data_IF_820980723779
#
_entry.id   IF_820980723779
#
_cell.length_a   1.000
_cell.length_b   1.000
_cell.length_c   1.000
_cell.angle_alpha   90.00
_cell.angle_beta   90.00
_cell.angle_gamma   90.00
#
_symmetry.space_group_name_H-M   'P 1'
#
loop_
_entity.id
_entity.type
_entity.pdbx_description
1 polymer ?
#
# COMPACT_ATOMS: atom_id res chain seq x y z
N UNK A 1 -20.78 -19.14 0.41
CA UNK A 1 -19.46 -19.53 1.34
C UNK A 1 -18.80 -20.58 0.69
N UNK A 2 -17.96 -20.14 -0.47
CA UNK A 2 -17.18 -21.27 -1.15
C UNK A 2 -16.22 -21.00 -2.06
N UNK A 3 -16.00 -19.51 -2.36
CA UNK A 3 -15.37 -18.98 -3.40
C UNK A 3 -14.42 -17.64 -2.63
N UNK A 4 -14.47 -17.28 -1.67
CA UNK A 4 -13.23 -16.62 -1.42
C UNK A 4 -12.25 -17.41 -0.72
N UNK A 5 -11.81 -18.58 -1.29
CA UNK A 5 -10.61 -19.24 -0.15
C UNK A 5 -9.87 -19.73 -1.65
N UNK A 6 -9.79 -19.37 -2.87
CA UNK A 6 -9.52 -19.48 -4.11
C UNK A 6 -7.95 -18.61 -4.11
N UNK A 7 -7.86 -17.66 -3.51
CA UNK A 7 -7.13 -16.64 -4.12
C UNK A 7 -5.83 -16.02 -2.80
N UNK A 8 -5.82 -16.15 -1.95
CA UNK A 8 -4.81 -16.61 -0.38
C UNK A 8 -3.90 -17.52 -0.91
N UNK A 9 -3.71 -18.89 -2.21
CA UNK A 9 -2.64 -19.84 -2.61
C UNK A 9 -1.48 -19.46 -2.99
N UNK A 10 -1.44 -17.85 -3.54
CA UNK A 10 0.05 -17.28 -4.54
C UNK A 10 1.36 -17.81 -3.81
N UNK A 11 0.93 -17.26 -2.27
CA UNK A 11 2.23 -17.19 -1.15
C UNK A 11 2.34 -17.97 -0.38
N UNK A 12 1.67 -19.34 -0.09
CA UNK A 12 2.15 -20.01 0.99
C UNK A 12 1.62 -20.31 2.35
N UNK A 13 0.76 -21.13 2.98
CA UNK A 13 1.33 -22.57 3.68
C UNK A 13 -0.24 -23.76 3.32
N UNK A 14 0.09 -24.63 3.54
CA UNK A 14 -1.21 -25.92 3.32
C UNK A 14 -1.73 -25.85 4.49
N UNK A 15 -3.05 -26.08 4.19
CA UNK A 15 -3.66 -26.92 5.12
C UNK A 15 -4.85 -28.13 4.34
N UNK A 16 -4.41 -28.89 4.61
CA UNK A 16 -4.60 -30.63 4.54
C UNK A 16 -6.15 -31.07 5.03
N UNK A 17 -7.26 -31.23 4.75
CA UNK A 17 -7.98 -31.97 5.17
C UNK A 17 -8.94 -32.89 4.55
N UNK A 18 -8.67 -34.05 5.00
CA UNK A 18 -9.27 -35.32 4.59
C UNK A 18 -10.67 -35.02 5.45
N UNK A 19 -11.88 -35.45 4.52
CA UNK A 19 -13.14 -35.89 5.06
C UNK A 19 -14.34 -36.21 3.67
N UNK A 20 -14.40 -37.56 4.03
CA UNK A 20 -15.33 -38.78 3.30
C UNK A 20 -16.86 -38.34 3.78
N UNK A 21 -17.40 -38.90 2.38
CA UNK A 21 -18.56 -39.46 2.09
C UNK A 21 -19.78 -38.48 2.65
N UNK A 22 -20.65 -38.41 1.35
CA UNK A 22 -22.41 -38.28 1.39
C UNK A 22 -22.59 -38.71 -0.18
N UNK A 23 -22.79 -39.32 -0.71
CA UNK A 23 -23.02 -39.58 -2.05
C UNK A 23 -24.32 -38.65 -2.31
N UNK A 24 -23.82 -38.39 -3.61
CA UNK A 24 -24.96 -37.62 -4.42
C UNK A 24 -24.36 -37.14 -5.30
N UNK A 25 -24.66 -38.03 -6.47
CA UNK A 25 -24.22 -37.43 -8.17
C UNK A 25 -25.69 -36.47 -8.46
N UNK A 26 -25.40 -35.46 -8.37
CA UNK A 26 -26.01 -34.50 -9.05
C UNK A 26 -25.33 -34.17 -10.63
N UNK A 27 -26.31 -34.22 -11.88
CA UNK A 27 -25.72 -34.04 -13.00
C UNK A 27 -26.28 -32.69 -13.53
N UNK A 28 -24.90 -32.13 -13.20
CA UNK A 28 -25.61 -30.48 -13.85
C UNK A 28 -25.18 -30.74 -15.33
N UNK A 29 -26.48 -30.96 -15.99
CA UNK A 29 -25.93 -30.85 -17.74
C UNK A 29 -25.38 -29.73 -18.68
N UNK A 30 -24.35 -29.03 -17.81
CA UNK A 30 -23.05 -27.75 -18.62
C UNK A 30 -23.45 -27.63 -19.96
N UNK A 31 -24.56 -26.74 -20.20
CA UNK A 31 -24.45 -26.14 -21.84
C UNK A 31 -23.28 -25.44 -22.32
N UNK A 32 -22.69 -26.85 -22.95
CA UNK A 32 -21.48 -27.06 -23.99
C UNK A 32 -21.07 -28.35 -24.26
N UNK A 33 -21.90 -28.76 -25.78
CA UNK A 33 -21.08 -29.43 -26.46
C UNK A 33 -21.84 -31.06 -25.99
N UNK A 34 -23.34 -31.37 -26.71
CA UNK A 34 -23.27 -32.93 -26.94
C UNK A 34 -22.60 -33.15 -28.46
N UNK A 35 -21.59 -33.58 -28.60
CA UNK A 35 -21.37 -34.41 -29.36
C UNK A 35 -22.37 -35.68 -29.76
N UNK A 36 -23.50 -35.22 -30.28
CA UNK A 36 -24.20 -36.57 -30.26
C UNK A 36 -23.78 -36.81 -32.27
N UNK A 37 -22.72 -37.56 -32.40
CA UNK A 37 -22.26 -37.98 -33.65
C UNK A 37 -22.81 -39.61 -33.81
N UNK A 38 -24.12 -39.58 -33.95
CA UNK A 38 -24.50 -40.81 -34.38
C UNK A 38 -25.91 -40.74 -35.26
N UNK A 39 -25.96 -40.36 -36.36
CA UNK A 39 -26.94 -40.76 -37.23
C UNK A 39 -28.22 -40.25 -37.63
N UNK A 40 -28.32 -39.31 -37.43
CA UNK A 40 -29.58 -38.57 -38.11
C UNK A 40 -29.16 -37.54 -39.68
N UNK A 41 -28.88 -38.41 -40.74
CA UNK A 41 -28.42 -37.81 -41.91
C UNK A 41 -29.99 -37.23 -42.53
N UNK A 42 -30.24 -36.41 -43.03
CA UNK A 42 -30.85 -35.17 -43.50
C UNK A 42 -31.84 -34.10 -42.79
N UNK A 43 -31.84 -33.39 -42.08
CA UNK A 43 -32.64 -32.35 -41.82
C UNK A 43 -32.05 -31.17 -42.80
N UNK A 44 -32.82 -30.30 -43.39
CA UNK A 44 -32.78 -29.17 -44.08
C UNK A 44 -32.26 -27.89 -42.97
N UNK A 45 -31.21 -27.67 -43.25
CA UNK A 45 -30.95 -26.41 -42.73
C UNK A 45 -31.26 -25.01 -42.02
N UNK A 46 -32.83 -24.84 -43.37
CA UNK A 46 -33.37 -23.90 -42.59
C UNK A 46 -34.40 -24.11 -41.51
N UNK A 47 -34.54 -25.36 -41.05
CA UNK A 47 -35.79 -25.76 -40.13
C UNK A 47 -34.22 -25.84 -38.68
N UNK A 48 -33.44 -25.77 -38.92
CA UNK A 48 -33.18 -26.02 -37.50
C UNK A 48 -32.76 -24.66 -37.08
N UNK A 49 -32.17 -23.03 -37.80
CA UNK A 49 -32.20 -21.86 -37.95
C UNK A 49 -33.52 -21.49 -37.19
N UNK A 50 -35.09 -21.90 -37.34
CA UNK A 50 -36.19 -21.49 -36.76
C UNK A 50 -36.31 -21.78 -35.28
N UNK A 51 -35.70 -23.03 -35.08
CA UNK A 51 -35.66 -23.71 -34.08
C UNK A 51 -35.22 -22.33 -32.70
N UNK A 52 -34.13 -22.46 -33.03
CA UNK A 52 -32.68 -21.87 -32.05
C UNK A 52 -33.01 -20.13 -31.94
N UNK A 53 -34.11 -19.76 -32.98
CA UNK A 53 -33.93 -18.34 -32.11
C UNK A 53 -34.91 -18.48 -30.44
N UNK A 54 -34.42 -18.94 -29.53
CA UNK A 54 -34.69 -18.47 -28.24
C UNK A 54 -34.26 -17.23 -28.15
N UNK A 55 -34.81 -16.09 -28.02
CA UNK A 55 -34.24 -14.88 -27.13
C UNK A 55 -34.42 -15.20 -26.21
N UNK A 56 -32.79 -15.66 -25.52
CA UNK A 56 -32.49 -15.90 -24.31
C UNK A 56 -32.22 -14.78 -23.63
N UNK A 57 -33.14 -14.85 -22.81
CA UNK A 57 -34.13 -13.75 -21.90
C UNK A 57 -32.66 -13.44 -20.73
N UNK A 58 -31.75 -12.24 -20.57
CA UNK A 58 -30.78 -11.95 -20.05
C UNK A 58 -31.67 -11.80 -18.76
N UNK A 59 -30.81 -12.93 -18.65
CA UNK A 59 -31.24 -13.28 -16.78
C UNK A 59 -30.61 -11.90 -15.90
N UNK A 60 -31.45 -11.47 -15.40
CA UNK A 60 -31.03 -10.11 -14.32
C UNK A 60 -30.04 -10.62 -13.46
N UNK A 61 -28.91 -9.32 -14.24
CA UNK A 61 -27.62 -9.47 -13.12
C UNK A 61 -27.79 -8.21 -11.96
N UNK A 62 -27.65 -9.39 -11.02
CA UNK A 62 -27.42 -8.48 -9.58
C UNK A 62 -26.84 -7.58 -9.23
N UNK A 63 -27.20 -6.46 -9.08
CA UNK A 63 -27.02 -5.29 -8.89
C UNK A 63 -25.96 -4.64 -7.31
N UNK A 64 -25.11 -4.51 -7.45
CA UNK A 64 -24.49 -4.06 -5.62
C UNK A 64 -23.87 -2.83 -5.95
N UNK A 65 -23.80 -1.90 -4.66
CA UNK A 65 -23.26 -0.42 -4.46
C UNK A 65 -21.82 -0.53 -3.98
N UNK A 66 -21.07 0.17 -4.85
CA UNK A 66 -19.84 0.02 -4.30
C UNK A 66 -19.41 0.07 -2.76
N UNK A 67 -20.23 0.87 -1.82
CA UNK A 67 -20.23 0.88 -0.57
C UNK A 67 -20.30 -0.51 -0.12
N UNK A 68 -21.62 -1.40 -0.35
CA UNK A 68 -22.01 -2.91 0.34
C UNK A 68 -20.45 -3.74 -0.28
N UNK A 69 -19.88 -3.62 -1.55
CA UNK A 69 -18.76 -4.42 -2.34
C UNK A 69 -17.58 -4.18 -0.77
N UNK A 70 -17.43 -2.75 -0.79
CA UNK A 70 -16.30 -2.44 0.23
C UNK A 70 -16.51 -2.65 1.84
N UNK A 71 -18.01 -2.53 2.40
CA UNK A 71 -18.41 -3.02 3.76
C UNK A 71 -17.96 -4.88 3.97
N UNK A 72 -18.52 -5.60 2.57
CA UNK A 72 -18.48 -6.98 2.63
C UNK A 72 -17.24 -7.57 2.84
N UNK A 73 -16.01 -6.37 2.08
CA UNK A 73 -14.60 -6.71 2.52
C UNK A 73 -13.78 -6.39 3.52
N UNK A 74 -14.93 -6.30 4.53
CA UNK A 74 -14.42 -5.71 5.58
C UNK A 74 -13.90 -4.26 6.00
N UNK A 75 -13.78 -3.08 5.42
CA UNK A 75 -13.88 -2.07 5.16
C UNK A 75 -14.25 -0.95 5.78
N UNK A 76 -13.83 -0.13 6.65
CA UNK A 76 -14.63 0.87 7.04
C UNK A 76 -14.73 2.07 6.24
N UNK A 77 -15.84 2.46 5.75
CA UNK A 77 -16.34 3.41 4.74
C UNK A 77 -16.51 4.87 5.01
N UNK A 78 -15.80 5.72 4.04
CA UNK A 78 -16.05 7.10 5.00
C UNK A 78 -17.62 7.13 4.76
N UNK A 79 -17.99 8.46 5.89
CA UNK A 79 -19.42 8.30 5.84
C UNK A 79 -19.67 9.84 7.07
N UNK A 80 -20.77 10.09 7.60
CA UNK A 80 -21.73 11.42 8.16
C UNK A 80 -20.50 11.27 9.18
N UNK A 81 -19.97 10.86 10.16
CA UNK A 81 -19.72 10.56 11.15
C UNK A 81 -17.87 10.49 11.01
N UNK A 82 -17.32 10.39 9.83
CA UNK A 82 -15.94 10.40 10.11
C UNK A 82 -15.63 11.13 10.34
N UNK A 83 -14.75 11.33 11.25
CA UNK A 83 -13.64 12.70 11.82
C UNK A 83 -12.62 13.31 10.61
N UNK A 84 -12.37 14.69 10.74
CA UNK A 84 -11.83 15.40 10.38
C UNK A 84 -10.21 14.69 9.89
N UNK A 85 -9.99 14.36 10.90
CA UNK A 85 -8.15 13.98 10.95
C UNK A 85 -8.30 12.69 10.09
N UNK A 86 -9.20 11.65 10.19
CA UNK A 86 -8.91 10.50 9.22
C UNK A 86 -9.31 10.91 7.57
N UNK A 87 -9.73 11.60 7.79
CA UNK A 87 -9.35 12.71 6.20
C UNK A 87 -8.38 13.47 5.86
N UNK A 88 -8.14 13.49 6.84
CA UNK A 88 -6.79 14.36 6.62
C UNK A 88 -6.04 13.65 5.76
N UNK A 89 -5.70 12.36 7.03
CA UNK A 89 -4.57 11.52 6.65
C UNK A 89 -5.40 10.74 5.63
N UNK A 90 -6.17 10.34 5.13
CA UNK A 90 -6.75 9.51 3.79
C UNK A 90 -6.17 10.58 2.28
N UNK A 91 -6.20 12.27 2.60
CA UNK A 91 -5.45 12.86 1.47
C UNK A 91 -3.73 12.71 1.40
N UNK A 92 -3.19 12.84 2.65
CA UNK A 92 -1.57 12.92 2.81
C UNK A 92 -1.06 11.43 2.83
N UNK A 93 -2.12 10.07 2.62
CA UNK A 93 -1.82 8.69 2.87
C UNK A 93 -0.47 8.28 1.75
N UNK A 94 -0.35 9.42 0.34
CA UNK A 94 0.43 9.09 -0.86
C UNK A 94 1.72 9.87 0.13
N UNK A 95 2.81 9.00 -0.23
CA UNK A 95 4.29 10.26 0.28
C UNK A 95 4.37 11.04 -0.56
N UNK A 96 5.48 12.14 -0.39
CA UNK A 96 5.55 13.36 -0.79
C UNK A 96 6.98 13.07 -1.29
N UNK A 97 7.27 11.94 -2.05
CA UNK A 97 8.78 12.37 -2.24
C UNK A 97 9.78 13.67 -3.22
N UNK A 98 8.42 13.82 -4.31
CA UNK A 98 8.77 14.85 -5.11
C UNK A 98 9.04 16.10 -4.04
N UNK A 99 10.49 16.81 -4.76
CA UNK A 99 11.96 17.41 -4.58
C UNK A 99 10.88 18.93 -4.47
N UNK A 100 10.45 19.53 -3.98
CA UNK A 100 10.50 21.59 -4.32
C UNK A 100 8.71 21.25 -4.78
N UNK A 101 8.20 20.68 -5.35
CA UNK A 101 6.80 20.39 -5.94
C UNK A 101 5.38 20.57 -5.22
N UNK A 102 4.56 21.32 -5.73
CA UNK A 102 3.11 21.36 -4.57
C UNK A 102 2.65 19.62 -4.99
N UNK A 103 1.66 19.25 -4.56
CA UNK A 103 0.51 18.24 -4.84
C UNK A 103 -0.44 18.94 -5.53
N UNK A 104 -1.36 18.69 -6.31
CA UNK A 104 -2.54 18.54 -7.27
C UNK A 104 -3.04 17.37 -7.65
N UNK A 105 -4.36 17.21 -6.95
CA UNK A 105 -4.77 16.43 -7.66
C UNK A 105 -6.30 16.72 -8.58
N UNK A 106 -6.04 16.52 -9.68
CA UNK A 106 -7.47 17.42 -11.11
C UNK A 106 -8.24 16.53 -10.59
N UNK A 107 -9.84 17.43 -10.94
CA UNK A 107 -11.06 16.87 -10.93
C UNK A 107 -10.92 15.31 -11.42
N UNK A 108 -11.58 14.32 -10.53
CA UNK A 108 -11.81 12.75 -11.44
C UNK A 108 -10.49 12.27 -11.25
N UNK A 109 -9.46 12.81 -10.60
CA UNK A 109 -8.37 12.21 -10.47
C UNK A 109 -8.15 10.91 -9.59
N UNK A 110 -8.89 11.33 -8.72
CA UNK A 110 -8.84 10.20 -7.23
C UNK A 110 -9.89 9.15 -7.60
N UNK A 111 -11.10 9.81 -7.92
CA UNK A 111 -12.02 8.58 -8.39
C UNK A 111 -12.93 9.38 -8.96
N UNK A 112 -13.98 8.76 -9.95
CA UNK A 112 -14.96 9.26 -10.82
C UNK A 112 -15.88 10.69 -9.99
N UNK A 113 -15.97 11.59 -10.12
CA UNK A 113 -16.80 12.60 -9.38
C UNK A 113 -15.75 13.04 -8.22
N UNK A 114 -14.75 13.06 -8.33
CA UNK A 114 -13.90 13.19 -6.66
C UNK A 114 -13.45 15.09 -7.64
N UNK A 115 -13.09 15.54 -6.23
CA UNK A 115 -12.81 17.38 -6.58
C UNK A 115 -11.86 17.20 -7.08
N UNK A 116 -11.21 18.67 -7.53
CA UNK A 116 -9.89 19.09 -7.19
C UNK A 116 -9.49 19.34 -5.96
N UNK A 117 -7.82 19.43 -5.65
CA UNK A 117 -7.70 18.77 -4.31
C UNK A 117 -6.38 19.23 -4.09
N UNK A 118 -5.52 20.74 -3.75
CA UNK A 118 -4.80 21.32 -3.48
C UNK A 118 -3.81 20.95 -2.22
N UNK A 119 -2.89 20.74 -1.72
CA UNK A 119 -2.23 19.96 -0.81
C UNK A 119 -1.18 21.20 -0.70
N UNK A 120 -0.78 21.68 0.44
CA UNK A 120 0.39 22.69 0.80
C UNK A 120 1.58 22.06 1.82
N UNK A 121 2.44 22.76 0.93
CA UNK A 121 3.73 22.37 1.25
C UNK A 121 4.35 23.36 2.13
N UNK A 122 5.08 22.57 3.42
CA UNK A 122 5.61 23.15 4.12
C UNK A 122 7.08 22.86 4.57
N UNK A 123 7.77 23.37 5.31
CA UNK A 123 9.52 23.33 5.22
C UNK A 123 10.06 23.67 6.92
N UNK A 124 10.53 22.66 7.41
CA UNK A 124 11.06 22.86 8.69
C UNK A 124 12.72 22.84 8.76
N UNK A 125 13.21 23.49 9.63
CA UNK A 125 14.73 23.73 9.65
C UNK A 125 15.57 23.25 11.06
N UNK A 126 16.14 22.08 11.24
CA UNK A 126 16.66 21.54 12.28
C UNK A 126 17.88 22.66 12.89
N UNK A 127 18.52 22.24 14.01
CA UNK A 127 19.58 22.81 14.63
C UNK A 127 20.78 22.79 13.39
N UNK A 128 21.06 22.01 13.00
CA UNK A 128 22.14 21.95 11.84
C UNK A 128 21.76 22.33 10.34
N UNK A 129 20.48 23.10 10.37
CA UNK A 129 20.31 24.49 8.92
C UNK A 129 20.14 23.41 8.04
N UNK A 130 19.40 22.28 8.33
CA UNK A 130 19.15 21.25 7.01
C UNK A 130 17.83 21.38 6.95
N UNK A 131 17.36 21.44 5.75
CA UNK A 131 15.77 21.47 5.32
C UNK A 131 14.86 20.44 5.59
N UNK A 132 13.80 20.10 5.76
CA UNK A 132 13.00 18.64 5.57
C UNK A 132 11.59 19.61 5.04
N UNK A 133 11.23 18.98 3.51
CA UNK A 133 9.92 19.38 3.31
C UNK A 133 8.52 18.61 3.83
N UNK A 134 7.88 19.04 3.66
CA UNK A 134 6.79 18.19 4.61
C UNK A 134 5.33 18.67 3.78
N UNK A 135 3.92 17.50 3.77
CA UNK A 135 2.60 17.83 3.19
C UNK A 135 2.25 18.33 4.33
N UNK A 136 1.50 19.78 4.86
CA UNK A 136 0.31 20.45 5.78
C UNK A 136 -0.34 19.58 5.60
N UNK A 137 -1.01 18.97 7.19
CA UNK A 137 -2.80 18.71 7.05
C UNK A 137 -3.72 19.29 6.45
N UNK A 138 -4.05 18.95 5.60
CA UNK A 138 -5.12 19.28 4.59
C UNK A 138 -6.49 20.49 5.32
N UNK A 139 -7.08 21.43 4.81
CA UNK A 139 -7.36 22.61 5.58
C UNK A 139 -8.96 21.69 5.54
N UNK A 140 -9.79 21.70 6.55
CA UNK A 140 -11.64 21.62 6.90
C UNK A 140 -12.06 21.47 5.20
N UNK A 141 -11.59 22.41 4.58
CA UNK A 141 -12.33 22.87 3.05
C UNK A 141 -11.78 21.48 2.37
N UNK A 142 -11.04 21.29 2.14
CA UNK A 142 -10.37 20.05 1.25
C UNK A 142 -11.08 18.35 1.91
N UNK A 143 -10.82 18.29 2.89
CA UNK A 143 -11.78 17.48 3.88
C UNK A 143 -13.33 17.48 3.61
N UNK A 144 -13.91 18.35 3.71
CA UNK A 144 -15.56 18.19 3.47
C UNK A 144 -15.71 18.22 2.04
N UNK A 145 -14.92 18.63 0.80
CA UNK A 145 -15.12 18.30 -0.55
C UNK A 145 -14.80 16.99 -0.36
N UNK A 146 -13.68 16.45 -0.03
CA UNK A 146 -13.60 14.45 -0.53
C UNK A 146 -14.90 14.20 0.31
N UNK A 147 -14.81 14.34 1.69
CA UNK A 147 -15.87 13.98 2.10
C UNK A 147 -17.52 13.40 1.70
N UNK A 148 -18.04 14.56 1.08
CA UNK A 148 -18.96 14.90 0.29
C UNK A 148 -18.93 13.86 -0.97
N UNK A 149 -17.73 14.22 -1.84
CA UNK A 149 -17.72 13.12 -3.08
C UNK A 149 -17.64 11.64 -2.89
N UNK A 150 -17.11 11.02 -1.84
CA UNK A 150 -17.01 9.91 -1.01
C UNK A 150 -18.55 9.40 -1.42
N UNK A 151 -19.04 9.94 -0.18
CA UNK A 151 -20.53 9.66 0.41
C UNK A 151 -21.58 9.47 -1.10
N UNK A 152 -21.44 10.12 -2.39
CA UNK A 152 -21.76 10.19 -3.45
C UNK A 152 -21.49 9.45 -3.80
N UNK A 153 -20.05 8.67 -4.03
CA UNK A 153 -19.90 8.20 -5.14
C UNK A 153 -19.45 6.51 -4.65
N UNK A 154 -20.15 6.24 -3.35
CA UNK A 154 -20.21 5.21 -2.62
C UNK A 154 -21.50 4.49 -3.04
N UNK A 155 -22.64 5.19 -3.36
CA UNK A 155 -23.95 4.96 -3.77
C UNK A 155 -23.72 4.65 -4.92
N UNK A 156 -23.20 4.72 -5.92
CA UNK A 156 -23.04 4.08 -7.63
C UNK A 156 -22.97 2.56 -7.58
N UNK A 157 -23.45 2.37 -8.24
CA UNK A 157 -24.06 1.09 -8.64
C UNK A 157 -23.85 0.21 -10.01
N UNK A 158 -23.08 -1.37 -9.68
CA UNK A 158 -22.87 -1.77 -10.70
C UNK A 158 -23.25 -3.67 -10.49
N UNK A 159 -22.79 -4.14 -11.24
CA UNK A 159 -23.21 -5.34 -11.62
C UNK A 159 -22.24 -6.71 -10.54
N UNK A 160 -22.43 -7.01 -10.23
CA UNK A 160 -21.92 -7.34 -8.72
C UNK A 160 -20.42 -8.29 -9.02
N UNK A 161 -20.48 -9.35 -10.44
CA UNK A 161 -19.47 -9.80 -11.29
C UNK A 161 -18.51 -8.77 -11.82
N UNK A 162 -18.56 -7.28 -11.70
CA UNK A 162 -17.86 -6.62 -12.34
C UNK A 162 -17.35 -6.10 -11.60
N UNK A 163 -17.07 -6.43 -10.08
CA UNK A 163 -16.23 -6.56 -8.92
C UNK A 163 -14.91 -7.34 -8.59
N UNK A 164 -14.67 -8.46 -9.75
CA UNK A 164 -13.71 -9.14 -9.57
C UNK A 164 -13.12 -8.97 -10.41
N UNK A 165 -11.47 -9.47 -10.03
CA UNK A 165 -10.33 -9.00 -10.60
C UNK A 165 -9.89 -9.86 -11.96
N UNK A 166 -11.00 -10.88 -11.70
CA UNK A 166 -10.71 -11.81 -13.25
C UNK A 166 -12.44 -11.95 -14.04
N UNK A 167 -12.55 -11.29 -14.57
CA UNK A 167 -14.15 -11.45 -15.01
C UNK A 167 -13.22 -12.29 -16.69
N UNK A 168 -14.18 -12.98 -16.87
CA UNK A 168 -14.23 -13.93 -17.98
C UNK A 168 -12.65 -13.92 -18.60
N UNK A 169 -11.34 -13.97 -18.00
CA UNK A 169 -10.23 -13.63 -18.66
C UNK A 169 -9.66 -12.83 -19.51
N UNK A 170 -10.58 -11.81 -19.44
CA UNK A 170 -10.09 -10.11 -20.04
C UNK A 170 -9.52 -9.42 -18.33
N UNK A 171 -8.91 -8.21 -18.85
CA UNK A 171 -8.30 -6.99 -18.40
C UNK A 171 -9.22 -6.85 -17.28
N UNK A 172 -8.74 -5.89 -16.16
CA UNK A 172 -9.83 -5.58 -14.87
C UNK A 172 -10.92 -4.50 -15.79
N UNK A 173 -12.06 -4.45 -15.32
CA UNK A 173 -12.91 -4.14 -15.66
C UNK A 173 -13.41 -2.04 -14.76
N UNK A 174 -13.53 -1.59 -15.71
CA UNK A 174 -14.04 0.14 -15.35
C UNK A 174 -14.27 0.07 -13.65
N UNK A 175 -15.45 -0.72 -13.36
CA UNK A 175 -15.83 -0.54 -12.01
C UNK A 175 -15.06 -1.73 -11.21
N UNK A 176 -14.51 -2.45 -11.40
CA UNK A 176 -13.29 -2.84 -10.64
C UNK A 176 -12.18 -1.98 -10.13
N UNK A 177 -11.47 -1.48 -11.38
CA UNK A 177 -10.92 0.09 -10.93
C UNK A 177 -11.01 1.21 -10.17
N UNK A 178 -12.77 1.34 -10.27
CA UNK A 178 -12.86 2.41 -9.68
C UNK A 178 -13.07 2.10 -8.35
N UNK A 179 -14.01 0.59 -8.43
CA UNK A 179 -13.50 0.07 -6.16
C UNK A 179 -12.38 0.07 -5.57
N UNK A 180 -11.07 -0.02 -6.72
CA UNK A 180 -10.05 -0.08 -6.52
C UNK A 180 -9.27 1.63 -5.93
N UNK A 181 -10.08 2.67 -6.43
CA UNK A 181 -9.68 4.00 -6.33
C UNK A 181 -10.77 4.38 -5.23
N UNK A 182 -12.10 3.88 -4.77
CA UNK A 182 -12.63 4.39 -3.93
C UNK A 182 -12.39 3.46 -2.78
N UNK A 183 -12.09 2.36 -2.47
CA UNK A 183 -10.84 1.63 -1.54
C UNK A 183 -9.72 2.73 -0.97
N UNK A 184 -8.72 3.47 -1.98
CA UNK A 184 -7.72 3.91 -1.81
C UNK A 184 -8.23 5.24 -1.07
N UNK A 185 -9.52 5.91 -1.51
CA UNK A 185 -9.87 7.10 -1.25
C UNK A 185 -10.75 7.49 -0.16
N UNK A 186 -12.41 6.62 -0.31
CA UNK A 186 -13.03 6.51 0.05
C UNK A 186 -13.28 5.60 1.30
N UNK A 187 -12.20 5.30 2.34
CA UNK A 187 -11.84 3.76 3.53
C UNK A 187 -10.80 4.83 4.61
N UNK A 188 -11.30 4.32 5.77
CA UNK A 188 -10.65 4.75 7.03
C UNK A 188 -9.29 3.78 6.92
N UNK A 189 -8.05 3.88 6.50
CA UNK A 189 -7.21 3.51 6.28
C UNK A 189 -6.55 2.65 7.98
N UNK A 190 -6.29 2.03 7.54
CA UNK A 190 -5.16 1.13 8.87
C UNK A 190 -3.43 1.02 8.29
N UNK A 191 -2.64 0.86 8.90
CA UNK A 191 -1.17 1.38 8.53
C UNK A 191 -1.17 0.23 7.79
N UNK A 192 -1.93 -1.33 7.77
CA UNK A 192 -1.45 -2.17 6.01
C UNK A 192 -1.88 -1.66 5.40
N UNK A 193 -3.09 -1.38 5.65
CA UNK A 193 -4.11 -0.46 4.11
C UNK A 193 -2.72 0.48 3.11
N UNK A 194 -2.78 1.09 4.38
CA UNK A 194 -1.71 2.09 3.51
C UNK A 194 -0.05 1.97 2.59
N UNK A 195 0.32 0.37 3.41
CA UNK A 195 1.34 -0.19 3.11
C UNK A 195 1.32 -0.54 1.90
N UNK A 196 0.45 -1.64 1.93
CA UNK A 196 0.10 -2.35 0.67
C UNK A 196 -0.82 -1.23 -0.62
N UNK A 197 -1.11 -0.53 -0.33
CA UNK A 197 -0.89 1.12 -1.72
C UNK A 197 0.04 1.70 -1.81
N UNK A 198 1.13 0.76 -1.33
CA UNK A 198 2.81 1.61 -1.48
C UNK A 198 3.46 0.42 -2.21
N UNK A 199 2.32 -0.98 -2.36
CA UNK A 199 2.94 -2.18 -2.42
C UNK A 199 4.06 -2.68 -1.84
N UNK A 200 4.02 -2.52 -0.54
CA UNK A 200 5.17 -3.62 0.29
C UNK A 200 4.55 -4.68 0.65
N UNK A 201 5.71 -5.67 0.84
CA UNK A 201 4.76 -6.66 0.86
C UNK A 201 4.79 -6.92 2.42
N UNK A 202 3.92 -7.43 3.14
CA UNK A 202 3.76 -7.50 4.55
C UNK A 202 4.57 -8.98 4.74
N UNK A 203 5.21 -8.65 5.98
CA UNK A 203 5.89 -10.26 6.38
C UNK A 203 4.51 -11.01 6.88
N UNK A 204 4.67 -12.04 7.37
CA UNK A 204 4.28 -12.97 8.24
C UNK A 204 4.21 -13.02 9.68
N UNK A 205 2.96 -12.17 10.26
CA UNK A 205 3.09 -12.39 11.78
C UNK A 205 2.86 -13.72 12.10
N UNK A 206 2.07 -14.56 11.25
CA UNK A 206 1.29 -15.52 12.46
C UNK A 206 1.58 -16.65 11.87
N UNK A 207 2.50 -16.68 11.13
CA UNK A 207 3.73 -17.93 10.30
C UNK A 207 4.85 -17.93 10.44
N UNK A 208 5.23 -18.95 10.78
CA UNK A 208 7.00 -19.07 10.42
C UNK A 208 7.77 -19.09 8.70
N UNK A 209 6.72 -19.16 7.85
CA UNK A 209 7.20 -19.14 6.83
C UNK A 209 8.28 -17.92 6.36
N UNK A 210 7.86 -16.91 6.94
CA UNK A 210 9.01 -15.49 6.97
C UNK A 210 10.08 -15.38 7.91
N UNK A 211 10.22 -16.64 8.61
CA UNK A 211 11.35 -16.12 9.71
C UNK A 211 12.33 -15.32 8.77
N UNK A 212 13.28 -16.44 7.64
CA UNK A 212 14.65 -15.83 7.04
C UNK A 212 14.69 -14.26 6.76
N UNK A 213 13.41 -14.21 6.35
CA UNK A 213 12.90 -12.17 6.28
C UNK A 213 13.16 -11.75 7.23
N UNK A 214 12.47 -12.48 8.17
CA UNK A 214 12.52 -11.37 10.10
C UNK A 214 14.28 -11.55 10.11
N UNK A 215 14.90 -12.33 10.02
CA UNK A 215 16.49 -11.88 10.46
C UNK A 215 16.84 -11.44 9.64
N UNK A 216 16.41 -10.91 8.43
CA UNK A 216 16.86 -10.07 6.81
C UNK A 216 16.62 -9.03 7.47
N UNK A 217 15.58 -8.36 8.32
CA UNK A 217 15.07 -7.65 8.65
C UNK A 217 15.89 -6.86 9.90
N UNK A 218 16.14 -7.53 11.01
CA UNK A 218 16.43 -7.57 12.44
C UNK A 218 18.29 -7.08 12.13
N UNK A 219 18.37 -7.87 10.69
CA UNK A 219 20.28 -7.77 10.78
C UNK A 219 20.43 -5.90 9.88
N UNK A 220 19.50 -6.00 9.04
CA UNK A 220 19.42 -5.24 8.30
C UNK A 220 20.36 -3.60 8.59
N UNK A 221 20.59 -3.06 10.22
CA UNK A 221 21.31 -1.95 10.34
C UNK A 221 20.51 -1.18 11.54
N UNK A 222 19.13 -1.14 11.94
CA UNK A 222 18.70 -0.52 13.04
C UNK A 222 18.81 -0.91 14.19
N UNK A 223 19.66 -2.30 14.46
CA UNK A 223 19.75 -2.77 15.49
C UNK A 223 21.37 -2.99 15.96
N UNK A 224 22.37 -2.17 15.20
CA UNK A 224 23.38 -2.34 15.34
C UNK A 224 23.61 -0.87 16.18
N UNK A 225 24.90 -1.16 16.87
CA UNK A 225 25.37 -0.30 18.15
C UNK A 225 25.17 1.63 17.60
N UNK A 226 25.76 1.50 16.71
CA UNK A 226 25.81 2.94 16.16
C UNK A 226 24.18 3.39 15.70
N UNK A 227 23.50 2.88 15.62
CA UNK A 227 21.95 3.33 15.35
C UNK A 227 20.83 2.93 16.67
N UNK A 228 21.54 2.02 17.21
CA UNK A 228 20.49 2.38 18.39
C UNK A 228 20.28 3.01 18.98
N UNK A 229 18.82 3.10 19.71
CA UNK A 229 18.26 4.46 19.72
C UNK A 229 17.28 5.68 19.17
N UNK A 230 17.78 5.09 17.83
CA UNK A 230 17.27 6.14 16.86
C UNK A 230 16.25 5.40 15.77
N UNK A 231 15.73 4.25 16.18
CA UNK A 231 14.58 3.86 16.00
C UNK A 231 13.26 4.21 17.15
N UNK A 232 11.99 4.54 17.21
CA UNK A 232 10.73 4.19 18.20
C UNK A 232 10.13 2.87 17.80
N UNK A 233 10.05 2.12 16.88
CA UNK A 233 9.21 1.20 16.62
C UNK A 233 9.27 0.21 17.68
N UNK A 234 10.57 -0.25 18.57
CA UNK A 234 10.49 -1.11 19.55
C UNK A 234 10.81 -0.42 20.96
N UNK A 235 10.37 -0.56 21.48
CA UNK A 235 10.02 0.74 23.25
C UNK A 235 10.63 0.05 23.66
N UNK A 236 10.96 -1.17 24.53
CA UNK A 236 12.02 -1.63 24.99
C UNK A 236 12.91 -2.23 24.23
N UNK A 237 13.76 -1.55 24.01
CA UNK A 237 14.89 -1.99 22.96
C UNK A 237 16.13 -2.97 23.68
N UNK A 238 16.22 -2.78 24.92
CA UNK A 238 17.18 -3.73 26.03
C UNK A 238 16.99 -4.98 26.17
N UNK A 239 15.36 -5.38 25.81
CA UNK A 239 14.93 -6.43 26.27
C UNK A 239 14.45 -7.12 24.86
N UNK A 240 14.55 -6.44 23.81
CA UNK A 240 14.34 -6.76 22.60
C UNK A 240 16.07 -7.66 22.31
N UNK A 241 17.11 -6.34 22.88
CA UNK A 241 18.94 -7.04 22.46
C UNK A 241 19.11 -8.62 23.23
N UNK A 242 18.70 -8.17 24.36
CA UNK A 242 19.05 -9.24 25.38
C UNK A 242 20.42 -9.35 25.71
N UNK A 243 21.17 -10.28 25.45
CA UNK A 243 23.20 -10.15 26.05
C UNK A 243 23.05 -9.29 24.98
N UNK A 244 22.94 -8.96 23.46
CA UNK A 244 23.53 -8.04 22.44
C UNK A 244 23.13 -6.41 22.87
N UNK A 245 23.07 -5.79 24.33
CA UNK A 245 22.79 -4.27 24.36
C UNK A 245 23.38 -3.82 24.15
N UNK A 246 24.87 -3.39 24.32
CA UNK A 246 25.98 -3.40 24.15
C UNK A 246 26.66 -3.28 22.96
N UNK A 247 26.87 -4.14 21.63
CA UNK A 247 26.95 -5.27 20.45
C UNK A 247 26.01 -4.90 19.55
N UNK A 248 24.54 -4.80 19.74
CA UNK A 248 23.44 -4.72 18.79
C UNK A 248 23.79 -5.99 18.40
N UNK A 249 23.44 -6.24 16.73
CA UNK A 249 22.99 -7.63 16.00
C UNK A 249 23.26 -6.89 14.58
N UNK A 250 24.26 -7.76 14.17
CA UNK A 250 24.95 -6.95 12.73
C UNK A 250 24.94 -8.18 11.45
N UNK A 251 24.28 -9.53 12.47
CA UNK A 251 24.44 -10.66 10.83
C UNK A 251 23.01 -11.45 11.61
N UNK A 252 22.65 -11.92 10.30
CA UNK A 252 21.15 -12.87 10.53
C UNK A 252 21.57 -14.20 11.58
N UNK A 253 23.12 -15.11 11.07
CA UNK A 253 22.89 -15.71 12.52
C UNK A 253 22.60 -15.29 13.90
N UNK A 254 22.64 -14.35 14.40
CA UNK A 254 22.67 -13.28 15.38
C UNK A 254 20.82 -13.12 15.99
N UNK A 255 20.00 -13.56 14.83
CA UNK A 255 19.11 -13.47 15.29
C UNK A 255 18.44 -14.68 15.55
N UNK A 256 17.83 -14.32 16.98
CA UNK A 256 17.42 -15.23 17.96
C UNK A 256 15.16 -15.38 18.16
N UNK A 257 15.21 -16.63 17.71
CA UNK A 257 13.62 -16.16 17.79
C UNK A 257 12.91 -15.82 18.87
N UNK A 258 13.40 -15.69 19.47
CA UNK A 258 13.24 -13.94 20.82
C UNK A 258 12.18 -12.90 19.78
N UNK A 259 13.59 -12.61 19.12
CA UNK A 259 13.70 -11.47 18.65
C UNK A 259 12.63 -11.31 17.48
N UNK A 260 12.34 -12.18 16.83
CA UNK A 260 11.72 -12.52 15.90
C UNK A 260 10.20 -12.33 16.20
N UNK A 261 10.08 -13.30 17.63
CA UNK A 261 8.49 -12.84 18.01
C UNK A 261 7.84 -11.87 18.16
N UNK A 262 9.10 -10.85 18.92
CA UNK A 262 8.49 -9.51 19.47
C UNK A 262 8.17 -8.52 18.41
N UNK A 263 9.44 -9.19 17.33
CA UNK A 263 9.08 -8.12 16.44
C UNK A 263 7.69 -8.33 15.36
N UNK A 264 7.50 -9.38 15.71
CA UNK A 264 6.24 -10.10 14.81
C UNK A 264 4.60 -9.41 15.48
N UNK A 265 4.88 -9.61 17.04
CA UNK A 265 4.16 -8.97 18.16
C UNK A 265 3.73 -7.41 17.81
N UNK A 266 4.53 -6.42 17.74
CA UNK A 266 4.61 -5.32 17.14
C UNK A 266 4.14 -4.81 16.10
N UNK A 267 4.72 -5.65 15.21
CA UNK A 267 4.09 -5.16 13.88
C UNK A 267 2.72 -5.69 13.63
N UNK A 268 2.33 -7.04 14.10
CA UNK A 268 0.52 -7.39 14.47
C UNK A 268 -0.29 -6.16 15.26
N UNK A 269 0.17 -5.23 16.15
CA UNK A 269 -0.40 -4.39 16.93
C UNK A 269 -0.07 -2.88 16.23
N UNK A 270 0.81 -2.72 15.26
CA UNK A 270 0.62 -1.36 14.64
C UNK A 270 0.31 -1.92 13.58
N UNK A 271 -0.18 -2.66 12.47
CA UNK A 271 -0.40 -2.88 11.27
C UNK A 271 -2.07 -2.71 11.24
N UNK A 272 -3.00 -3.47 12.50
CA UNK A 272 -3.99 -3.45 12.77
C UNK A 272 -4.34 -1.81 13.10
N UNK A 273 -3.82 -1.03 13.64
CA UNK A 273 -3.89 0.49 14.13
C UNK A 273 -4.69 1.38 12.86
N UNK A 274 -5.12 2.27 12.99
CA UNK A 274 -5.67 3.65 12.20
C UNK A 274 -4.53 4.14 11.61
N UNK A 275 -4.66 4.29 10.54
CA UNK A 275 -3.16 5.43 9.69
C UNK A 275 -3.18 6.77 10.07
N UNK A 276 -2.07 7.29 11.03
CA UNK A 276 -2.21 8.40 10.87
C UNK A 276 -0.59 9.04 10.62
N UNK A 277 -0.97 9.91 9.63
CA UNK A 277 0.30 10.75 9.59
C UNK A 277 0.72 12.15 10.26
N UNK A 278 1.66 12.39 10.91
CA UNK A 278 1.96 13.09 12.01
C UNK A 278 3.21 14.02 11.36
N UNK A 279 4.36 13.22 10.75
CA UNK A 279 5.29 14.03 10.10
C UNK A 279 6.00 12.62 9.32
N UNK A 280 6.18 13.59 7.80
CA UNK A 280 6.81 12.23 7.25
C UNK A 280 8.18 13.38 6.08
N UNK A 281 9.28 12.55 6.22
CA UNK A 281 9.88 11.67 6.09
C UNK A 281 10.69 11.72 7.17
N UNK A 282 10.59 12.43 7.80
CA UNK A 282 11.49 12.68 9.17
C UNK A 282 11.86 11.52 9.97
N UNK A 283 13.38 11.75 10.77
CA UNK A 283 13.81 10.74 11.77
C UNK A 283 13.73 11.71 13.08
N UNK A 284 13.46 10.33 14.50
CA UNK A 284 13.90 11.12 15.98
C UNK A 284 14.54 12.05 15.83
N UNK A 285 15.82 11.67 15.25
CA UNK A 285 16.72 12.92 15.50
C UNK A 285 16.85 14.17 15.08
N UNK A 286 16.23 14.21 14.31
CA UNK A 286 15.47 15.27 13.05
C UNK A 286 14.28 16.36 13.88
N UNK A 287 13.69 15.39 14.08
CA UNK A 287 12.47 16.01 15.62
C UNK A 287 13.23 16.32 16.49
N UNK A 288 14.08 16.14 17.23
CA UNK A 288 14.63 15.88 18.65
C UNK A 288 15.66 17.41 18.57
N UNK A 289 16.07 17.62 17.00
CA UNK A 289 16.75 18.58 16.62
C UNK A 289 16.00 19.88 15.95
N UNK A 290 14.50 20.34 15.91
CA UNK A 290 13.56 21.16 15.46
C UNK A 290 14.22 22.08 16.71
N UNK A 291 14.69 23.17 16.24
CA UNK A 291 14.29 25.12 16.56
C UNK A 291 13.25 25.43 17.25
N UNK A 292 11.97 24.89 16.76
CA UNK A 292 10.70 25.29 16.86
C UNK A 292 9.59 24.55 17.82
N UNK A 293 10.10 23.73 18.62
CA UNK A 293 9.56 22.55 18.86
C UNK A 293 8.56 22.92 19.98
N UNK A 294 7.68 24.23 19.83
CA UNK A 294 6.91 24.07 20.77
C UNK A 294 5.49 23.31 20.78
N UNK A 295 5.42 22.60 20.00
CA UNK A 295 4.50 21.45 19.71
C UNK A 295 5.59 20.43 20.26
N UNK A 296 5.55 20.07 21.80
CA UNK A 296 5.89 18.87 22.61
C UNK A 296 5.18 17.56 21.74
N UNK A 297 4.21 17.09 20.54
CA UNK A 297 3.80 16.03 20.31
C UNK A 297 4.53 15.05 18.70
N UNK A 298 5.35 15.89 18.33
CA UNK A 298 6.20 15.43 17.08
C UNK A 298 6.80 14.00 17.40
N UNK A 299 5.92 12.96 17.20
CA UNK A 299 6.75 11.72 16.98
C UNK A 299 6.72 10.89 15.94
N UNK A 300 7.91 10.19 15.44
CA UNK A 300 8.03 9.59 14.33
C UNK A 300 6.68 8.79 13.84
N UNK A 301 6.37 8.94 12.55
CA UNK A 301 5.16 8.16 12.20
C UNK A 301 5.37 6.60 12.25
N UNK A 302 4.12 5.99 12.71
CA UNK A 302 4.49 4.66 13.09
C UNK A 302 3.92 4.13 11.13
N UNK A 303 3.85 4.64 10.42
CA UNK A 303 3.83 3.84 9.07
C UNK A 303 5.41 4.10 8.89
N UNK A 304 5.79 5.16 8.89
CA UNK A 304 7.55 4.98 8.26
C UNK A 304 8.30 3.83 8.54
N UNK A 305 7.81 3.49 10.17
CA UNK A 305 8.89 2.22 10.90
C UNK A 305 7.96 0.85 10.81
N UNK A 306 6.89 0.86 10.49
CA UNK A 306 6.35 -0.25 10.00
C UNK A 306 6.73 -0.63 8.67
N UNK A 307 7.12 0.27 7.50
CA UNK A 307 7.60 -0.28 6.24
C UNK A 307 9.26 -0.88 6.18
N UNK A 308 9.72 -0.28 7.54
CA UNK A 308 11.24 -0.54 7.43
C UNK A 308 10.92 -1.85 8.52
N UNK A 309 9.99 -2.02 9.48
CA UNK A 309 9.95 -3.84 10.20
C UNK A 309 9.27 -4.32 9.97
N UNK A 310 8.02 -4.57 9.19
CA UNK A 310 6.97 -5.22 9.02
C UNK A 310 6.69 -5.74 7.97
N UNK A 311 7.99 -5.23 6.56
CA UNK A 311 7.81 -5.31 4.92
C UNK A 311 8.47 -5.95 4.73
N UNK A 312 8.87 -7.22 3.70
CA UNK A 312 10.26 -7.35 3.21
C UNK A 312 10.87 -6.60 2.43
N UNK A 313 12.56 -6.10 2.79
CA UNK A 313 13.24 -5.50 2.43
C UNK A 313 13.03 -5.44 0.53
N UNK A 314 12.79 -4.21 0.25
CA UNK A 314 12.96 -3.61 -1.23
C UNK A 314 14.13 -2.42 -1.34
N UNK A 315 14.63 -2.13 -2.10
CA UNK A 315 15.80 -0.89 -2.51
C UNK A 315 14.75 0.17 -3.04
N UNK A 316 15.25 1.30 -2.46
CA UNK A 316 14.72 2.90 -3.17
C UNK A 316 14.17 2.75 -4.55
N UNK A 317 15.43 2.30 -5.20
CA UNK A 317 15.20 1.78 -7.12
C UNK A 317 14.01 1.47 -7.03
N UNK A 318 13.59 -0.17 -6.94
CA UNK A 318 12.43 -0.63 -7.00
C UNK A 318 11.27 -0.22 -6.41
N UNK A 319 11.29 0.71 -5.02
CA UNK A 319 10.42 1.51 -4.89
C UNK A 319 9.55 2.16 -5.72
N UNK A 320 10.49 2.96 -6.14
CA UNK A 320 10.51 4.29 -6.71
C UNK A 320 9.69 4.02 -8.22
N UNK A 321 10.61 2.84 -8.68
CA UNK A 321 9.88 2.41 -10.25
C UNK A 321 8.66 1.73 -10.18
N UNK A 322 8.54 0.68 -9.14
CA UNK A 322 7.14 -0.33 -8.99
C UNK A 322 6.16 0.01 -8.22
N UNK A 323 6.20 0.85 -7.38
CA UNK A 323 5.05 1.63 -6.26
C UNK A 323 4.89 2.84 -6.39
N UNK A 324 5.66 3.69 -6.49
CA UNK A 324 5.39 4.59 -7.00
C UNK A 324 5.31 5.31 -8.43
N UNK A 325 5.85 4.55 -9.57
CA UNK A 325 5.63 4.19 -10.38
C UNK A 325 6.53 5.51 -11.13
N UNK A 326 7.64 6.00 -10.54
CA UNK A 326 8.13 7.27 -11.41
C UNK A 326 9.66 6.53 -12.11
N UNK A 327 10.42 7.56 -12.24
CA UNK A 327 11.75 7.53 -13.00
C UNK A 327 13.02 7.79 -11.26
N UNK A 328 14.36 6.81 -12.18
CA UNK A 328 15.42 7.06 -10.41
C UNK A 328 15.77 8.22 -11.09
N UNK A 329 16.20 9.27 -10.30
CA UNK A 329 16.66 10.45 -11.04
C UNK A 329 17.90 10.47 -11.40
N UNK A 330 18.22 11.03 -12.10
CA UNK A 330 20.12 11.10 -12.70
C UNK A 330 20.72 11.40 -12.13
N UNK A 331 20.81 12.76 -11.28
CA UNK A 331 21.60 13.18 -10.82
C UNK A 331 21.06 14.56 -9.47
N UNK A 332 21.99 14.50 -8.86
CA UNK A 332 21.14 15.66 -7.40
C UNK A 332 21.68 17.11 -7.88
N UNK A 333 20.96 17.91 -7.98
CA UNK A 333 21.05 19.61 -8.05
C UNK A 333 21.72 19.97 -6.65
N UNK A 334 22.02 21.35 -6.81
CA UNK A 334 22.53 21.62 -5.72
C UNK A 334 21.56 22.23 -4.64
N UNK A 335 20.29 22.62 -4.65
CA UNK A 335 19.47 22.63 -3.89
C UNK A 335 18.96 21.22 -3.01
N UNK A 336 19.31 20.00 -3.61
CA UNK A 336 19.10 18.95 -2.84
C UNK A 336 20.22 18.79 -1.89
N UNK A 337 21.22 19.21 -2.24
CA UNK A 337 22.29 18.82 -1.02
C UNK A 337 21.66 20.29 0.69
N UNK A 338 20.62 20.77 0.39
CA UNK A 338 20.58 21.34 1.66
C UNK A 338 19.13 20.54 2.55
N UNK A 339 18.61 20.12 1.34
CA UNK A 339 17.76 18.61 2.21
C UNK A 339 18.20 17.76 3.12
N UNK A 340 17.83 17.08 4.43
CA UNK A 340 17.92 16.59 5.46
C UNK A 340 18.17 15.63 5.02
N UNK A 341 17.81 14.94 3.82
CA UNK A 341 18.14 13.65 3.20
C UNK A 341 19.17 13.31 2.47
N UNK A 342 20.02 14.54 2.79
CA UNK A 342 21.47 14.57 1.55
C UNK A 342 22.20 14.22 2.82
N UNK A 343 23.30 12.98 2.33
CA UNK A 343 24.70 12.21 3.25
C UNK A 343 25.46 12.69 2.19
N UNK A 344 26.65 13.40 2.86
CA UNK A 344 28.23 14.29 2.12
C UNK A 344 28.95 13.27 1.59
N UNK A 345 29.11 11.77 1.99
CA UNK A 345 29.32 10.55 1.44
C UNK A 345 28.50 9.68 0.60
N UNK A 346 27.70 10.36 0.08
CA UNK A 346 26.78 9.43 -1.09
C UNK A 346 26.13 10.93 -1.85
N UNK A 347 27.17 11.12 -2.52
CA UNK A 347 26.95 12.08 -3.78
C UNK A 347 26.01 12.03 -4.91
N UNK A 348 25.58 10.99 -4.72
CA UNK A 348 25.62 10.47 -6.23
C UNK A 348 23.85 9.41 -6.31
N UNK A 349 22.69 9.77 -6.95
CA UNK A 349 21.66 8.92 -6.74
C UNK A 349 21.78 7.19 -6.47
N UNK A 350 22.81 7.04 -7.16
CA UNK A 350 22.97 5.18 -7.41
C UNK A 350 23.69 5.16 -6.26
N UNK A 351 23.87 6.12 -4.86
CA UNK A 351 24.37 5.56 -3.81
C UNK A 351 23.20 5.10 -2.90
N UNK A 352 21.57 5.80 -3.41
CA UNK A 352 20.92 5.55 -2.80
C UNK A 352 19.82 4.46 -3.33
N UNK A 353 20.15 4.36 -4.51
CA UNK A 353 19.40 3.11 -4.67
C UNK A 353 19.05 2.12 -4.76
N UNK A 354 20.35 1.48 -4.43
CA UNK A 354 20.51 0.30 -3.25
C UNK A 354 19.93 0.19 -2.00
N UNK A 355 19.94 0.92 -1.69
CA UNK A 355 19.77 1.66 0.01
C UNK A 355 18.24 0.38 0.14
N UNK A 356 17.81 -0.43 0.84
CA UNK A 356 16.84 -1.44 1.79
C UNK A 356 16.33 -0.77 2.54
N UNK A 357 15.02 -0.70 2.69
CA UNK A 357 14.09 -0.82 3.91
C UNK A 357 14.55 -0.26 4.88
N UNK A 358 15.33 -1.97 5.64
CA UNK A 358 15.96 -1.66 6.81
C UNK A 358 17.34 -1.54 6.85
N UNK A 359 17.99 -1.23 6.13
CA UNK A 359 19.09 -0.60 5.75
C UNK A 359 19.38 1.30 6.34
N UNK A 360 19.39 1.56 7.88
CA UNK A 360 19.53 2.27 8.15
C UNK A 360 21.24 3.50 7.35
N UNK A 361 21.46 4.91 6.51
CA UNK A 361 21.91 5.78 6.14
C UNK A 361 22.10 6.71 6.70
N UNK A 362 23.26 6.29 7.52
CA UNK A 362 24.09 7.71 8.56
C UNK A 362 22.64 8.18 9.35
N UNK A 363 22.02 7.21 10.00
CA UNK A 363 20.53 7.64 10.75
C UNK A 363 19.05 7.89 9.92
N UNK A 364 19.27 8.07 8.91
CA UNK A 364 18.40 8.89 8.50
C UNK A 364 17.42 6.62 7.42
N UNK A 365 16.41 6.90 7.32
CA UNK A 365 16.18 6.21 6.81
C UNK A 365 15.86 5.95 5.63
N UNK A 366 15.29 4.79 5.27
CA UNK A 366 14.89 4.15 3.48
C UNK A 366 14.40 5.72 2.47
N UNK A 367 13.12 6.06 3.56
CA UNK A 367 12.32 7.04 2.64
C UNK A 367 13.06 8.49 2.34
N UNK A 368 14.36 8.69 3.09
CA UNK A 368 15.52 9.74 2.62
C UNK A 368 16.06 9.01 1.30
N UNK A 369 16.15 7.82 1.42
CA UNK A 369 16.75 7.16 0.15
C UNK A 369 15.79 7.07 -1.32
N UNK A 370 14.57 6.87 -0.95
CA UNK A 370 13.46 7.20 -1.95
C UNK A 370 13.22 8.75 -2.36
N UNK A 371 13.27 9.79 -1.36
CA UNK A 371 13.25 10.91 -1.79
C UNK A 371 14.72 11.24 -2.62
N UNK A 372 15.52 11.26 -2.35
CA UNK A 372 17.03 11.82 -3.12
C UNK A 372 17.02 10.96 -4.46
N UNK A 373 16.17 10.03 -4.51
CA UNK A 373 16.16 9.19 -6.29
C UNK A 373 14.31 9.95 -7.00
N UNK A 374 13.90 9.89 -6.31
CA UNK A 374 12.43 9.90 -7.23
C UNK A 374 12.40 11.03 -7.96
N UNK A 375 12.40 10.80 -8.99
CA UNK A 375 12.12 11.85 -10.19
C UNK A 375 10.65 11.36 -10.89
N UNK A 376 9.50 12.18 -10.80
CA UNK A 376 8.48 12.09 -11.38
C UNK A 376 8.16 11.63 -12.70
N UNK A 377 7.21 10.85 -13.50
CA UNK A 377 7.36 10.13 -15.29
C UNK A 377 7.16 11.34 -15.53
N UNK A 378 8.01 11.81 -16.45
CA UNK A 378 7.74 12.92 -17.62
C UNK A 378 6.15 12.71 -18.16
N UNK A 379 5.20 13.54 -18.53
CA UNK A 379 4.11 13.83 -18.99
C UNK A 379 4.19 13.28 -20.13
N UNK A 380 3.99 12.24 -21.13
CA UNK A 380 4.67 12.11 -22.55
C UNK A 380 4.67 13.74 -23.07
N UNK A 381 5.32 14.17 -24.06
CA UNK A 381 5.31 15.15 -24.58
C UNK A 381 4.45 15.23 -25.87
N UNK A 382 3.18 15.59 -25.74
CA UNK A 382 2.52 15.61 -27.28
C UNK A 382 2.99 16.15 -28.35
N UNK A 383 4.16 15.97 -28.62
CA UNK A 383 4.63 16.15 -30.36
C UNK A 383 4.08 15.99 -31.22
N UNK A 384 2.90 16.95 -31.25
CA UNK A 384 2.28 17.18 -32.72
C UNK A 384 1.39 18.48 -33.05
N UNK A 385 2.56 18.98 -33.50
CA UNK A 385 2.72 20.51 -34.07
C UNK A 385 2.11 20.15 -35.49
#
# INVERSE_FOLDING_TARGET
MKIFNYLFNKYGIPALFIGSTGIGIKTYLSKNGYSFVSSIANIPSDLINTIFQIDNPEIPREKQTYLDALTSSGYTVVSETTKDEVLQNILIQRLFPSRHSQIQYTKNRLFKGSPEITLTRAEYTNKDNKKADYLQKPAKTETDKLKNACIVALKGEEHKDEFSVRHNGQEQTDAFKELSRLREWCTEPKVKHVLGRHKLTLLSTDQNKDDDKWKEVIAGGWFKQENLGRQTFIKEIDNFLGDKKDTGISTTGEVTNEQIEILKKQCKEVLEKNFERKNFYVTKDFIDGMENNNNKQTTVDEFQEAALFCSEPITAKDYVEKAMQGNVDAKLDEKDKQDYCFVEEKPQPSDYSSIKTNDPMAGKTFWCAVRMVYAPKEKPVNSKS
#
